data_IF_903488866308
#
_entry.id   IF_903488866308
#
_cell.length_a   1.000
_cell.length_b   1.000
_cell.length_c   1.000
_cell.angle_alpha   90.00
_cell.angle_beta   90.00
_cell.angle_gamma   90.00
#
_symmetry.space_group_name_H-M   'P 1'
#
loop_
_entity.id
_entity.type
_entity.pdbx_description
1 polymer ?
#
# COMPACT_ATOMS: atom_id res chain seq x y z
N UNK A 1 -20.86 11.27 17.01
CA UNK A 1 -21.91 11.21 15.81
C UNK A 1 -22.77 9.72 16.11
N UNK A 2 -23.91 10.02 15.71
CA UNK A 2 -25.09 8.75 15.98
C UNK A 2 -25.04 7.88 15.01
N UNK A 3 -25.03 6.60 14.67
CA UNK A 3 -25.50 5.87 13.61
C UNK A 3 -26.00 6.26 11.73
N UNK A 4 -27.51 6.75 12.25
CA UNK A 4 -27.70 7.58 11.39
C UNK A 4 -27.22 8.77 10.56
N UNK A 5 -26.47 9.45 11.61
CA UNK A 5 -25.26 10.70 10.92
C UNK A 5 -24.30 10.17 9.89
N UNK A 6 -23.74 9.14 10.45
CA UNK A 6 -22.17 8.02 9.88
C UNK A 6 -23.12 7.84 8.70
N UNK A 7 -24.07 7.14 8.47
CA UNK A 7 -25.09 6.57 7.18
C UNK A 7 -25.50 7.84 6.33
N UNK A 8 -25.60 8.32 6.40
CA UNK A 8 -26.19 9.89 5.57
C UNK A 8 -24.87 10.67 5.39
N UNK A 9 -24.06 10.59 6.32
CA UNK A 9 -22.63 11.11 5.75
C UNK A 9 -22.19 10.12 4.15
N UNK A 10 -22.33 8.72 4.81
CA UNK A 10 -21.73 7.72 3.95
C UNK A 10 -22.35 7.86 2.41
N UNK A 11 -24.12 8.08 2.41
CA UNK A 11 -24.70 8.44 1.30
C UNK A 11 -24.12 9.50 0.46
N UNK A 12 -24.41 10.84 1.45
CA UNK A 12 -23.44 12.24 0.59
C UNK A 12 -22.34 11.90 0.07
N UNK A 13 -21.29 10.92 0.85
CA UNK A 13 -20.00 10.68 -0.04
C UNK A 13 -20.42 9.73 -1.66
N UNK A 14 -20.95 8.63 -1.15
CA UNK A 14 -21.19 8.03 -2.21
C UNK A 14 -21.75 8.55 -3.60
N UNK A 15 -22.86 9.62 -3.33
CA UNK A 15 -23.52 10.66 -4.22
C UNK A 15 -22.32 11.40 -4.77
N UNK A 16 -22.09 12.22 -4.12
CA UNK A 16 -20.84 12.82 -4.45
C UNK A 16 -19.39 12.47 -5.51
N UNK A 17 -19.41 11.37 -4.86
CA UNK A 17 -17.96 9.90 -5.59
C UNK A 17 -18.97 9.65 -7.29
N UNK A 18 -20.21 9.32 -6.86
CA UNK A 18 -20.75 8.27 -8.28
C UNK A 18 -21.18 9.82 -9.03
N UNK A 19 -21.25 10.96 -8.51
CA UNK A 19 -21.28 12.46 -9.51
C UNK A 19 -20.23 12.76 -9.78
N UNK A 20 -18.70 12.54 -9.33
CA UNK A 20 -17.34 13.00 -9.76
C UNK A 20 -17.04 11.61 -11.33
N UNK A 21 -17.80 10.57 -10.93
CA UNK A 21 -17.36 9.17 -11.40
C UNK A 21 -18.28 9.54 -13.07
N UNK A 22 -19.55 10.11 -12.94
CA UNK A 22 -20.54 10.27 -13.76
C UNK A 22 -20.07 11.43 -14.84
N UNK A 23 -19.24 12.41 -14.20
CA UNK A 23 -18.83 13.34 -14.90
C UNK A 23 -17.51 13.58 -15.73
N UNK A 24 -16.22 12.18 -14.93
CA UNK A 24 -15.31 12.08 -15.68
C UNK A 24 -15.77 10.77 -16.58
N UNK A 25 -16.87 9.45 -16.87
CA UNK A 25 -17.38 9.13 -17.89
C UNK A 25 -17.63 10.11 -19.20
N UNK A 26 -18.46 10.98 -18.76
CA UNK A 26 -19.07 12.02 -19.55
C UNK A 26 -17.99 12.45 -20.34
N UNK A 27 -17.01 13.04 -19.88
CA UNK A 27 -15.44 13.43 -20.43
C UNK A 27 -14.53 12.83 -20.68
N UNK A 28 -14.54 11.24 -20.64
CA UNK A 28 -13.64 10.50 -20.49
C UNK A 28 -13.63 9.17 -20.90
N UNK A 29 -15.01 8.77 -21.07
CA UNK A 29 -15.13 7.50 -21.72
C UNK A 29 -16.15 6.25 -20.97
N UNK A 30 -17.06 5.83 -21.01
CA UNK A 30 -17.99 5.47 -19.72
C UNK A 30 -16.93 4.08 -19.46
N UNK A 31 -15.89 3.89 -19.59
CA UNK A 31 -15.10 3.00 -18.93
C UNK A 31 -14.65 3.39 -17.39
N UNK A 32 -14.56 4.45 -17.06
CA UNK A 32 -14.67 4.98 -15.66
C UNK A 32 -15.60 4.01 -15.09
N UNK A 33 -17.12 4.28 -15.61
CA UNK A 33 -18.03 3.46 -14.65
C UNK A 33 -17.57 2.36 -14.53
N UNK A 34 -16.76 1.68 -15.14
CA UNK A 34 -16.52 0.08 -14.67
C UNK A 34 -15.98 0.18 -13.79
N UNK A 35 -14.66 0.79 -13.67
CA UNK A 35 -14.09 1.56 -12.42
C UNK A 35 -14.61 1.83 -11.45
N UNK A 36 -15.90 2.76 -11.35
CA UNK A 36 -16.73 3.21 -9.92
C UNK A 36 -17.33 2.31 -9.97
N UNK A 37 -17.96 1.45 -10.63
CA UNK A 37 -18.84 0.46 -10.19
C UNK A 37 -17.99 -0.63 -9.07
N UNK A 38 -16.58 -1.19 -9.48
CA UNK A 38 -15.79 -2.34 -9.41
C UNK A 38 -15.20 -1.31 -7.71
N UNK A 39 -15.09 0.28 -7.51
CA UNK A 39 -14.89 1.02 -6.02
C UNK A 39 -16.00 1.00 -5.52
N UNK A 40 -16.94 1.73 -5.79
CA UNK A 40 -18.06 1.63 -4.85
C UNK A 40 -18.84 0.33 -4.26
N UNK A 41 -18.99 -0.56 -5.15
CA UNK A 41 -19.20 -2.70 -4.90
C UNK A 41 -17.92 -2.81 -3.48
N UNK A 42 -16.96 -2.88 -3.93
CA UNK A 42 -15.81 -3.13 -3.40
C UNK A 42 -15.92 -2.27 -1.62
N UNK A 43 -15.88 -0.70 -1.97
CA UNK A 43 -16.47 -0.23 -0.56
C UNK A 43 -17.68 -0.68 0.09
N UNK A 44 -18.33 -0.61 -0.18
CA UNK A 44 -19.56 -0.98 0.88
C UNK A 44 -19.64 -2.15 0.87
N UNK A 45 -19.09 -3.11 0.19
CA UNK A 45 -19.08 -4.46 0.53
C UNK A 45 -17.86 -5.11 1.42
N UNK A 46 -16.69 -4.17 1.71
CA UNK A 46 -15.78 -4.47 2.69
C UNK A 46 -16.34 -4.71 4.07
N UNK A 47 -17.52 -3.66 4.59
CA UNK A 47 -18.17 -3.89 5.72
C UNK A 47 -19.61 -4.60 5.83
N UNK A 48 -20.37 -4.12 4.51
CA UNK A 48 -21.77 -4.50 4.65
C UNK A 48 -21.66 -5.64 4.43
N UNK A 49 -22.65 -6.64 5.03
CA UNK A 49 -23.28 -7.79 4.46
C UNK A 49 -23.86 -8.21 2.91
N UNK A 50 -23.55 -9.04 1.81
CA UNK A 50 -23.72 -10.58 2.51
C UNK A 50 -21.93 -10.62 2.68
N UNK A 51 -21.00 -9.60 2.32
CA UNK A 51 -19.82 -10.55 2.47
C UNK A 51 -18.92 -9.61 3.60
N UNK A 52 -18.74 -8.90 4.05
CA UNK A 52 -18.46 -8.49 4.82
C UNK A 52 -16.63 -9.09 5.05
N UNK A 53 -15.66 -8.18 3.57
CA UNK A 53 -14.63 -9.00 3.03
C UNK A 53 -13.40 -8.38 4.56
N UNK A 54 -13.76 -7.75 5.14
CA UNK A 54 -12.84 -6.89 6.30
C UNK A 54 -12.78 -8.24 7.33
N UNK A 55 -14.15 -8.71 7.65
CA UNK A 55 -13.78 -10.07 8.78
C UNK A 55 -13.64 -11.23 8.31
N UNK A 56 -13.20 -11.34 7.46
CA UNK A 56 -13.40 -12.77 6.54
C UNK A 56 -11.88 -13.50 5.98
N UNK A 57 -11.12 -12.40 6.13
CA UNK A 57 -9.60 -12.41 5.50
C UNK A 57 -9.09 -12.24 4.31
N UNK A 58 -10.51 -11.23 3.75
CA UNK A 58 -10.19 -11.04 1.71
C UNK A 58 -9.78 -9.61 2.05
N UNK A 59 -10.28 -8.70 3.42
CA UNK A 59 -9.97 -7.39 3.43
C UNK A 59 -8.59 -6.42 3.02
N UNK A 60 -7.79 -6.95 3.44
CA UNK A 60 -6.36 -7.13 3.14
C UNK A 60 -5.86 -6.91 1.67
N UNK A 61 -6.09 -8.29 0.73
CA UNK A 61 -5.99 -8.46 -0.32
C UNK A 61 -7.08 -7.23 -1.15
N UNK A 62 -8.49 -7.07 -0.89
CA UNK A 62 -9.72 -6.06 -1.61
C UNK A 62 -8.86 -4.87 -1.79
N UNK A 63 -8.11 -4.37 -0.28
CA UNK A 63 -7.95 -2.80 -0.09
C UNK A 63 -6.26 -2.40 -0.99
N UNK A 64 -5.62 -3.62 -0.90
CA UNK A 64 -4.55 -3.51 -2.01
C UNK A 64 -4.89 -3.57 -3.59
N UNK A 65 -5.64 -4.30 -4.20
CA UNK A 65 -6.49 -4.16 -5.33
C UNK A 65 -7.04 -3.08 -5.60
N UNK A 66 -7.65 -2.36 -4.92
CA UNK A 66 -9.06 -1.02 -5.00
C UNK A 66 -7.64 0.24 -5.35
N UNK A 67 -7.29 0.33 -3.44
CA UNK A 67 -6.15 1.70 -3.53
C UNK A 67 -4.67 1.69 -4.34
N UNK A 68 -4.33 0.44 -4.48
CA UNK A 68 -3.01 0.30 -5.88
C UNK A 68 -3.62 -0.09 -6.75
N UNK A 69 -3.79 -1.06 -7.65
CA UNK A 69 -4.30 -1.45 -8.45
C UNK A 69 -5.49 -0.61 -9.55
N UNK A 70 -6.82 -0.35 -8.73
CA UNK A 70 -8.07 0.09 -9.09
C UNK A 70 -7.64 1.55 -9.72
N UNK A 71 -6.84 2.42 -8.33
CA UNK A 71 -7.01 3.52 -8.03
C UNK A 71 -5.65 4.38 -9.56
N UNK A 72 -4.90 3.33 -9.71
CA UNK A 72 -3.75 3.86 -10.39
C UNK A 72 -3.85 3.27 -11.85
N UNK A 73 -5.24 2.43 -12.28
CA UNK A 73 -5.72 2.29 -13.52
C UNK A 73 -6.50 3.51 -13.86
N UNK A 74 -8.01 3.76 -13.33
CA UNK A 74 -8.58 4.89 -13.00
C UNK A 74 -7.89 5.73 -13.36
N UNK A 75 -6.78 6.65 -12.67
CA UNK A 75 -6.10 7.79 -13.00
C UNK A 75 -5.44 7.61 -13.94
N UNK A 76 -4.33 6.45 -14.37
CA UNK A 76 -4.21 6.60 -15.80
C UNK A 76 -4.82 6.47 -17.38
N UNK A 77 -6.13 5.79 -17.23
CA UNK A 77 -6.91 5.90 -18.02
C UNK A 77 -7.41 7.25 -18.49
N UNK A 78 -8.28 7.77 -17.18
CA UNK A 78 -8.76 9.59 -17.08
C UNK A 78 -7.85 10.31 -17.73
N UNK A 79 -6.03 10.08 -18.12
CA UNK A 79 -5.37 10.93 -18.09
C UNK A 79 -4.82 9.98 -19.99
N UNK A 80 -4.96 9.52 -20.14
CA UNK A 80 -4.50 8.86 -21.10
C UNK A 80 -5.78 8.16 -22.27
N UNK A 81 -6.93 8.20 -21.80
CA UNK A 81 -8.26 7.53 -22.84
C UNK A 81 -7.47 6.22 -23.13
N UNK A 82 -6.37 5.39 -22.45
CA UNK A 82 -6.02 3.76 -23.03
C UNK A 82 -5.81 2.87 -21.89
N UNK A 83 -6.36 2.27 -21.93
CA UNK A 83 -6.34 0.57 -20.71
C UNK A 83 -4.78 0.07 -21.32
N UNK A 84 -3.54 0.00 -20.59
CA UNK A 84 -2.43 -0.49 -21.00
C UNK A 84 -1.70 -1.06 -19.73
N UNK A 85 -1.29 -2.40 -20.30
CA UNK A 85 -0.51 -3.36 -19.26
C UNK A 85 0.06 -2.59 -18.45
N UNK A 86 1.20 -1.85 -19.07
CA UNK A 86 1.95 -1.17 -18.67
C UNK A 86 1.67 -0.36 -17.09
N UNK A 87 0.79 0.42 -17.14
CA UNK A 87 0.57 0.88 -15.74
C UNK A 87 -0.04 -0.06 -14.72
N UNK A 88 -0.34 -1.17 -15.07
CA UNK A 88 -0.70 -2.25 -13.90
C UNK A 88 0.87 -2.64 -13.26
N UNK A 89 1.93 -2.77 -13.76
CA UNK A 89 3.15 -3.23 -13.48
C UNK A 89 3.35 -2.45 -12.16
N UNK A 90 3.73 -0.98 -12.10
CA UNK A 90 4.07 -0.18 -11.04
C UNK A 90 3.08 0.25 -10.13
N UNK A 91 2.02 -0.32 -10.60
CA UNK A 91 0.64 -0.39 -9.37
C UNK A 91 0.71 -1.42 -8.31
N UNK A 92 1.27 -2.71 -8.64
CA UNK A 92 1.64 -3.59 -8.30
C UNK A 92 2.22 -3.54 -6.66
N UNK A 93 3.46 -3.03 -6.80
CA UNK A 93 3.94 -2.69 -5.60
C UNK A 93 3.62 -2.14 -4.43
N UNK A 94 2.56 -0.99 -4.93
CA UNK A 94 1.85 -0.27 -4.20
C UNK A 94 1.32 -0.91 -3.79
N UNK A 95 -0.30 -1.74 -4.20
CA UNK A 95 -1.00 -2.26 -3.89
C UNK A 95 -0.41 -3.43 -3.06
N UNK A 96 0.50 -3.95 -2.91
CA UNK A 96 1.13 -4.98 -1.69
C UNK A 96 1.36 -4.29 -0.35
N UNK A 97 2.27 -2.81 -0.72
CA UNK A 97 2.48 -2.25 0.60
C UNK A 97 1.32 -1.85 1.56
N UNK A 98 0.01 -1.28 0.60
CA UNK A 98 -0.99 -0.81 0.70
C UNK A 98 -1.08 -1.73 2.12
N UNK A 99 -1.72 -3.36 1.10
CA UNK A 99 -1.78 -4.51 2.07
C UNK A 99 -1.17 -4.55 3.56
N UNK A 100 0.27 -4.20 3.31
CA UNK A 100 1.36 -4.17 3.87
C UNK A 100 0.90 -3.45 5.03
N UNK A 101 0.32 -2.03 5.15
CA UNK A 101 0.20 -0.98 6.27
C UNK A 101 -1.16 -1.55 6.73
N UNK A 102 -2.03 -2.18 6.16
CA UNK A 102 -3.55 -2.58 6.89
C UNK A 102 -3.02 -3.65 7.72
N UNK A 103 -2.61 -4.95 7.42
CA UNK A 103 -1.82 -6.21 7.37
C UNK A 103 -1.51 -5.84 8.93
N UNK A 104 -0.06 -4.86 8.41
CA UNK A 104 0.35 -4.79 10.17
C UNK A 104 -0.39 -4.02 10.70
N UNK A 105 -0.94 -3.34 11.01
CA UNK A 105 -2.40 -2.32 11.80
C UNK A 105 -3.16 -3.39 12.39
N UNK A 106 -3.69 -4.91 12.18
CA UNK A 106 -4.30 -5.94 12.86
C UNK A 106 -3.67 -6.31 14.01
N UNK A 107 -2.32 -6.30 13.91
CA UNK A 107 -1.44 -7.13 15.21
C UNK A 107 -1.65 -6.38 16.46
N UNK A 108 -1.80 -4.99 17.15
CA UNK A 108 -2.51 -5.03 18.20
C UNK A 108 -4.04 -5.29 18.41
N UNK A 109 -4.86 -4.97 17.15
CA UNK A 109 -5.93 -5.46 17.61
C UNK A 109 -6.53 -6.86 17.64
N UNK A 110 -5.23 -7.50 17.11
CA UNK A 110 -5.77 -9.09 16.74
C UNK A 110 -6.85 -9.99 18.06
N UNK A 111 -6.40 -9.41 19.31
CA UNK A 111 -7.20 -9.66 20.42
C UNK A 111 -9.00 -9.43 20.48
N UNK A 112 -8.99 -8.29 20.00
CA UNK A 112 -9.77 -7.54 19.98
C UNK A 112 -11.02 -7.89 18.60
N UNK A 113 -10.32 -7.63 17.61
CA UNK A 113 -10.98 -8.25 16.34
C UNK A 113 -11.45 -9.68 16.60
N UNK A 114 -10.46 -10.47 16.99
CA UNK A 114 -10.96 -12.05 17.33
C UNK A 114 -12.58 -12.00 18.23
N UNK A 115 -12.35 -11.12 19.30
CA UNK A 115 -13.39 -11.57 20.27
C UNK A 115 -14.69 -11.09 19.60
N UNK A 116 -14.85 -10.22 18.56
CA UNK A 116 -15.67 -9.89 17.69
C UNK A 116 -15.94 -10.15 16.14
N UNK A 117 -16.04 -11.80 16.45
CA UNK A 117 -15.47 -12.30 15.12
C UNK A 117 -15.10 -11.62 13.85
N UNK A 118 -14.00 -10.41 13.42
CA UNK A 118 -13.73 -10.40 12.62
C UNK A 118 -12.36 -10.71 12.34
N UNK A 119 -12.51 -12.02 11.49
CA UNK A 119 -11.20 -12.78 11.50
C UNK A 119 -10.09 -12.27 10.30
N UNK A 120 -9.64 -11.35 10.79
CA UNK A 120 -8.65 -11.11 9.46
C UNK A 120 -7.27 -12.10 9.05
N UNK A 121 -6.53 -11.90 8.46
CA UNK A 121 -5.19 -12.69 7.90
C UNK A 121 -4.63 -13.02 9.51
N UNK A 122 -4.11 -11.35 10.15
CA UNK A 122 -3.55 -11.37 11.25
C UNK A 122 -4.54 -12.71 12.40
N UNK A 123 -5.63 -12.44 12.67
CA UNK A 123 -6.26 -13.21 13.66
C UNK A 123 -5.98 -14.56 13.49
N UNK A 124 -6.39 -14.70 11.86
CA UNK A 124 -6.56 -16.22 11.07
C UNK A 124 -5.01 -17.09 11.69
N UNK A 125 -4.18 -16.66 11.38
CA UNK A 125 -2.71 -16.87 11.19
C UNK A 125 -2.00 -17.09 12.72
N UNK A 126 -2.77 -15.94 13.54
CA UNK A 126 -2.01 -15.48 14.84
C UNK A 126 -0.40 -14.70 14.66
N UNK A 127 -0.44 -13.46 15.62
CA UNK A 127 0.76 -12.69 15.61
C UNK A 127 2.11 -13.29 15.27
N UNK A 128 2.31 -14.38 15.75
CA UNK A 128 3.81 -15.03 15.25
C UNK A 128 3.84 -15.10 13.52
N UNK A 129 3.11 -16.21 12.96
CA UNK A 129 3.22 -16.13 11.75
C UNK A 129 2.71 -14.99 11.14
N UNK A 130 2.21 -14.54 11.35
CA UNK A 130 1.67 -13.08 10.35
C UNK A 130 2.83 -12.38 10.67
N UNK A 131 3.71 -12.12 11.35
CA UNK A 131 5.07 -11.51 11.71
C UNK A 131 5.98 -12.16 10.56
N UNK A 132 5.58 -13.47 9.75
CA UNK A 132 6.30 -14.12 8.80
C UNK A 132 5.34 -14.05 7.26
N UNK A 133 4.70 -13.77 7.54
CA UNK A 133 3.59 -13.38 6.40
C UNK A 133 4.32 -12.07 5.97
N UNK A 134 3.88 -10.97 7.09
CA UNK A 134 4.53 -9.57 6.87
C UNK A 134 6.22 -9.19 6.01
N UNK A 135 6.95 -10.05 6.43
CA UNK A 135 8.10 -10.21 5.21
C UNK A 135 7.99 -10.76 4.09
N UNK A 136 6.95 -11.73 4.15
CA UNK A 136 6.88 -12.67 2.57
C UNK A 136 6.15 -11.36 1.79
N UNK A 137 5.24 -10.38 2.66
CA UNK A 137 4.72 -9.68 1.77
C UNK A 137 6.01 -8.16 1.41
N UNK A 138 6.63 -8.01 2.42
CA UNK A 138 8.06 -6.85 2.33
C UNK A 138 8.97 -7.84 0.33
N UNK A 139 9.16 -9.10 0.89
CA UNK A 139 9.95 -9.51 -0.40
C UNK A 139 9.03 -9.52 -1.99
N UNK A 140 7.92 -10.10 -1.50
CA UNK A 140 6.77 -10.04 -2.99
C UNK A 140 6.86 -8.51 -2.99
N UNK A 141 6.97 -7.13 -2.62
CA UNK A 141 6.98 -6.01 -2.70
C UNK A 141 8.38 -5.76 -3.85
N UNK A 142 9.41 -6.11 -3.42
CA UNK A 142 10.34 -5.75 -4.51
C UNK A 142 10.30 -6.90 -5.67
N UNK A 143 10.45 -8.46 -5.04
CA UNK A 143 10.17 -9.41 -6.68
C UNK A 143 8.95 -8.22 -7.32
N UNK A 144 7.49 -7.63 -6.78
CA UNK A 144 7.15 -7.17 -8.06
C UNK A 144 7.17 -5.84 -8.83
N UNK A 145 8.81 -5.47 -8.43
CA UNK A 145 9.84 -4.63 -8.83
C UNK A 145 10.37 -5.34 -10.29
N UNK A 146 11.20 -6.13 -9.75
CA UNK A 146 12.36 -6.53 -10.29
C UNK A 146 11.71 -7.58 -11.27
N UNK A 147 10.73 -7.97 -11.13
CA UNK A 147 10.05 -9.32 -12.05
C UNK A 147 9.51 -8.93 -13.39
N UNK A 148 9.26 -7.81 -13.47
CA UNK A 148 8.81 -6.61 -14.85
C UNK A 148 9.83 -6.24 -15.53
N UNK A 149 10.94 -5.52 -14.72
CA UNK A 149 11.99 -5.26 -15.17
C UNK A 149 12.65 -6.14 -16.14
N UNK A 150 12.87 -7.33 -15.82
CA UNK A 150 13.83 -8.69 -16.09
C UNK A 150 12.88 -8.81 -17.24
N UNK A 151 11.79 -9.33 -17.15
CA UNK A 151 10.46 -9.92 -18.38
C UNK A 151 10.22 -8.64 -19.45
N UNK A 152 11.07 -7.10 -19.23
CA UNK A 152 10.94 -5.87 -20.38
C UNK A 152 9.61 -5.78 -20.06
N UNK A 153 8.58 -5.94 -18.93
CA UNK A 153 7.19 -5.18 -19.06
C UNK A 153 7.09 -4.02 -18.77
N UNK A 154 8.41 -3.43 -18.23
CA UNK A 154 8.10 -2.28 -17.63
C UNK A 154 9.78 -1.51 -18.12
N UNK A 155 9.54 -0.13 -17.95
CA UNK A 155 11.11 0.52 -18.09
C UNK A 155 11.83 0.10 -16.72
N UNK A 156 13.25 -0.35 -16.70
CA UNK A 156 14.12 -0.51 -15.71
C UNK A 156 14.87 0.52 -14.78
N UNK A 157 13.96 2.21 -15.42
CA UNK A 157 13.97 3.40 -14.03
C UNK A 157 13.13 2.71 -13.02
N UNK A 158 12.64 2.13 -12.96
CA UNK A 158 11.38 1.57 -11.56
C UNK A 158 12.28 0.97 -11.25
N UNK A 159 13.78 0.26 -11.17
CA UNK A 159 14.41 0.11 -10.24
C UNK A 159 14.72 1.11 -9.51
N UNK A 160 14.75 2.28 -9.25
CA UNK A 160 14.82 3.07 -8.42
C UNK A 160 13.78 3.21 -7.03
N UNK A 161 12.53 2.38 -7.24
CA UNK A 161 11.96 1.71 -6.10
C UNK A 161 12.65 0.57 -5.10
N UNK A 162 13.25 -0.01 -5.31
CA UNK A 162 14.49 -0.69 -4.82
C UNK A 162 15.46 0.36 -3.57
N UNK A 163 15.37 1.51 -3.87
CA UNK A 163 16.02 2.39 -2.96
C UNK A 163 15.83 2.39 -2.16
N UNK A 164 14.21 1.78 -1.84
CA UNK A 164 13.83 1.33 -0.24
C UNK A 164 13.64 0.51 0.86
N UNK A 165 14.80 -0.57 -0.03
CA UNK A 165 15.03 -1.81 0.88
C UNK A 165 15.35 -1.48 2.43
N UNK A 166 16.16 -0.69 2.81
CA UNK A 166 16.58 -0.38 3.98
C UNK A 166 14.84 -0.02 4.77
N UNK A 167 14.36 0.50 4.24
CA UNK A 167 13.13 1.22 5.23
C UNK A 167 12.23 -0.58 5.44
N UNK A 168 11.70 -1.28 4.51
CA UNK A 168 11.55 -2.10 4.62
C UNK A 168 12.23 -3.40 5.74
N UNK A 169 13.47 -3.53 5.17
CA UNK A 169 14.42 -4.16 6.41
C UNK A 169 14.30 -3.84 7.98
N UNK A 170 13.82 -2.55 8.07
CA UNK A 170 13.26 -1.83 9.12
C UNK A 170 12.51 -2.34 9.64
N UNK A 171 11.19 -2.16 9.01
CA UNK A 171 9.85 -2.72 9.25
C UNK A 171 9.44 -4.08 9.60
N UNK A 172 9.94 -5.13 8.80
CA UNK A 172 10.37 -6.40 8.69
C UNK A 172 11.21 -7.25 9.84
N UNK A 173 12.54 -6.23 10.58
CA UNK A 173 12.80 -6.77 11.72
C UNK A 173 12.17 -6.14 13.00
N UNK A 174 11.83 -5.30 13.38
CA UNK A 174 10.80 -4.71 14.65
C UNK A 174 9.44 -5.47 14.07
N UNK A 175 8.72 -5.74 12.96
CA UNK A 175 7.47 -6.63 13.19
C UNK A 175 7.63 -8.12 13.46
N UNK A 176 8.96 -8.69 13.05
CA UNK A 176 9.45 -9.82 13.82
C UNK A 176 9.69 -9.94 15.28
N UNK A 177 10.66 -9.05 15.30
CA UNK A 177 11.29 -8.58 17.12
C UNK A 177 10.02 -8.62 18.19
N UNK A 178 8.69 -7.95 17.77
CA UNK A 178 8.25 -7.01 18.30
C UNK A 178 6.60 -7.19 17.98
N UNK A 179 6.23 -8.58 17.05
CA UNK A 179 4.84 -9.07 16.84
C UNK A 179 3.97 -9.23 18.27
N UNK A 180 3.96 -9.16 19.16
CA UNK A 180 3.44 -9.27 20.57
C UNK A 180 2.93 -8.25 21.30
N UNK A 181 3.35 -7.18 21.22
CA UNK A 181 3.65 -5.61 22.00
C UNK A 181 3.31 -4.91 21.18
N UNK A 182 2.26 -3.88 21.15
CA UNK A 182 1.31 -2.77 20.46
C UNK A 182 2.89 -1.49 20.07
N UNK A 183 3.74 -1.09 21.90
CA UNK A 183 4.06 0.24 21.32
C UNK A 183 5.58 -0.10 20.73
N UNK A 184 5.98 -1.41 20.99
CA UNK A 184 7.70 -1.81 19.97
C UNK A 184 7.54 -1.66 18.80
N UNK A 185 6.09 -1.84 18.44
CA UNK A 185 5.81 -2.12 16.79
C UNK A 185 5.28 -1.13 16.01
N UNK A 186 5.80 0.32 16.93
CA UNK A 186 5.36 1.37 16.04
C UNK A 186 6.43 1.79 15.11
N UNK A 187 7.69 1.49 15.51
CA UNK A 187 8.74 1.55 14.52
C UNK A 187 8.43 0.79 13.28
N UNK A 188 7.96 0.03 13.02
CA UNK A 188 7.71 -0.98 12.48
C UNK A 188 6.03 -0.46 11.43
N UNK A 189 5.24 0.40 12.06
CA UNK A 189 3.94 0.93 11.32
C UNK A 189 4.78 2.59 10.45
N UNK A 190 5.47 2.80 11.36
CA UNK A 190 6.16 3.89 10.43
C UNK A 190 6.69 3.78 9.20
N UNK A 191 7.78 2.86 9.58
CA UNK A 191 8.55 2.13 8.34
C UNK A 191 7.75 1.67 7.28
N UNK A 192 6.50 0.82 7.72
CA UNK A 192 5.29 0.29 6.38
C UNK A 192 5.07 1.58 5.81
N UNK A 193 4.49 2.50 6.38
CA UNK A 193 3.78 3.99 6.01
C UNK A 193 4.84 4.71 4.92
N UNK A 194 6.32 4.71 5.92
CA UNK A 194 7.12 5.59 4.74
C UNK A 194 7.14 4.41 3.66
N UNK A 195 7.81 3.41 3.52
CA UNK A 195 7.69 2.56 2.51
C UNK A 195 7.28 2.78 1.33
N UNK A 196 5.63 2.74 2.08
CA UNK A 196 4.68 2.92 0.71
C UNK A 196 4.71 4.35 0.28
N UNK A 197 5.02 5.19 0.77
CA UNK A 197 5.02 6.83 0.08
C UNK A 197 6.09 6.95 -0.62
N UNK A 198 7.40 6.44 -0.23
CA UNK A 198 8.90 6.30 -0.82
C UNK A 198 8.86 5.80 -2.14
N UNK A 199 8.24 4.46 -1.75
CA UNK A 199 8.66 3.34 -3.09
C UNK A 199 7.17 3.94 -4.35
N UNK A 200 6.33 4.33 -3.79
CA UNK A 200 5.50 4.86 -4.76
C UNK A 200 5.45 6.11 -5.53
N UNK A 201 6.14 7.21 -4.71
CA UNK A 201 6.94 8.65 -5.37
C UNK A 201 8.55 8.17 -5.75
N UNK A 202 9.09 7.18 -5.58
CA UNK A 202 9.91 7.11 -6.60
C UNK A 202 9.72 6.27 -7.63
N UNK A 203 8.93 4.95 -8.10
CA UNK A 203 8.53 4.37 -8.95
C UNK A 203 7.64 5.58 -9.81
N UNK A 204 6.98 6.66 -9.33
CA UNK A 204 6.14 7.84 -10.06
C UNK A 204 7.34 8.61 -10.51
N UNK A 205 8.39 9.06 -9.87
CA UNK A 205 9.48 9.98 -10.43
C UNK A 205 9.97 9.37 -11.59
N UNK A 206 10.13 7.70 -11.60
CA UNK A 206 10.80 7.30 -12.57
C UNK A 206 10.02 7.33 -14.20
N UNK A 207 9.02 7.44 -14.27
CA UNK A 207 8.04 7.41 -15.17
C UNK A 207 8.14 9.08 -15.36
N UNK A 208 8.46 10.07 -14.74
CA UNK A 208 9.01 11.28 -14.93
C UNK A 208 9.68 11.80 -15.78
N UNK A 209 11.19 10.88 -15.32
CA UNK A 209 12.30 10.74 -15.89
C UNK A 209 12.31 10.07 -17.32
N UNK A 210 11.59 9.36 -17.50
CA UNK A 210 10.98 8.51 -18.73
C UNK A 210 10.50 9.50 -19.67
N UNK A 211 9.32 9.93 -19.45
CA UNK A 211 8.30 11.29 -20.08
C UNK A 211 9.36 12.37 -20.44
N UNK A 212 10.64 12.67 -19.64
CA UNK A 212 11.35 13.77 -19.89
C UNK A 212 12.27 13.61 -20.56
N UNK A 213 12.55 11.86 -21.04
CA UNK A 213 13.86 11.57 -21.99
C UNK A 213 15.10 11.98 -21.40
N UNK A 214 14.92 11.84 -19.95
CA UNK A 214 16.64 11.92 -19.36
C UNK A 214 17.35 10.75 -19.58
N UNK A 215 18.37 11.12 -19.75
CA UNK A 215 19.67 9.96 -19.93
C UNK A 215 20.09 8.60 -18.55
N UNK A 216 19.98 7.70 -18.76
CA UNK A 216 20.70 6.53 -17.59
C UNK A 216 20.99 7.12 -16.19
N UNK A 217 21.92 8.26 -16.49
CA UNK A 217 23.42 8.70 -15.79
C UNK A 217 22.21 9.12 -14.66
N UNK A 218 21.12 9.45 -14.81
CA UNK A 218 19.97 10.52 -14.29
C UNK A 218 19.47 9.42 -12.99
N UNK A 219 19.07 8.37 -13.55
CA UNK A 219 18.69 7.29 -12.73
C UNK A 219 20.25 6.98 -11.49
N UNK A 220 21.13 6.89 -12.09
CA UNK A 220 21.44 6.59 -10.51
C UNK A 220 22.23 7.53 -9.79
N UNK A 221 21.79 8.86 -10.10
CA UNK A 221 22.01 10.14 -9.90
C UNK A 221 21.06 10.77 -8.70
N UNK A 222 19.93 10.17 -8.80
CA UNK A 222 18.55 9.70 -8.19
C UNK A 222 18.47 8.58 -7.72
N UNK A 223 18.81 7.60 -7.88
CA UNK A 223 19.00 6.31 -7.31
C UNK A 223 19.89 6.66 -5.45
N UNK A 224 21.29 7.01 -5.95
CA UNK A 224 22.33 7.48 -4.61
C UNK A 224 21.23 8.25 -3.60
N UNK A 225 20.56 9.58 -4.29
CA UNK A 225 19.74 10.65 -3.58
C UNK A 225 18.86 9.92 -2.71
N UNK A 226 17.80 9.12 -3.36
CA UNK A 226 16.88 8.42 -2.46
C UNK A 226 17.49 7.22 -1.89
N UNK A 227 18.51 6.35 -2.12
CA UNK A 227 18.81 5.29 -1.24
C UNK A 227 19.86 6.62 0.18
N UNK A 228 20.19 7.52 -0.08
CA UNK A 228 20.75 8.23 1.45
C UNK A 228 18.99 8.52 2.25
N UNK A 229 18.22 8.87 1.57
CA UNK A 229 16.88 9.34 2.38
C UNK A 229 16.26 8.51 2.65
N UNK A 230 16.32 7.40 2.29
CA UNK A 230 15.95 5.98 2.59
C UNK A 230 16.53 5.43 4.26
N UNK A 231 18.18 5.18 4.01
CA UNK A 231 19.08 5.17 4.64
C UNK A 231 19.33 6.24 5.94
N UNK A 232 18.91 7.08 5.60
CA UNK A 232 18.69 8.32 6.77
C UNK A 232 17.31 7.94 7.85
N UNK A 233 16.60 7.66 6.98
CA UNK A 233 14.72 7.54 7.51
C UNK A 233 15.39 6.37 8.38
N UNK A 234 16.07 5.35 8.37
CA UNK A 234 16.94 4.24 8.83
C UNK A 234 17.19 4.39 10.31
N UNK A 235 18.05 4.90 9.80
CA UNK A 235 19.41 5.57 11.13
C UNK A 235 18.44 6.37 11.91
N UNK A 236 17.60 7.39 11.28
CA UNK A 236 16.83 8.17 12.42
C UNK A 236 15.49 7.51 13.89
N UNK A 237 15.07 6.58 12.46
CA UNK A 237 14.14 5.34 13.61
C UNK A 237 15.08 4.64 14.55
N UNK A 238 15.65 3.84 14.44
CA UNK A 238 16.63 2.92 15.22
C UNK A 238 17.63 4.39 16.27
N UNK A 239 17.72 5.37 16.10
CA UNK A 239 17.98 6.01 16.78
C UNK A 239 17.06 6.60 18.14
N UNK A 240 15.97 7.00 17.05
CA UNK A 240 14.98 7.07 18.15
C UNK A 240 13.96 6.16 19.16
N UNK A 241 14.04 4.80 18.24
CA UNK A 241 13.62 3.88 19.11
C UNK A 241 14.36 3.01 20.60
N UNK A 242 16.11 3.42 20.09
CA UNK A 242 17.29 3.06 21.32
C UNK A 242 16.91 4.23 22.20
N UNK A 243 17.14 5.40 22.46
CA UNK A 243 16.37 6.45 23.07
C UNK A 243 15.34 6.01 24.03
N UNK A 244 14.51 5.59 23.38
CA UNK A 244 13.41 5.03 24.34
C UNK A 244 13.10 4.03 25.07
N UNK A 245 14.11 2.92 24.87
CA UNK A 245 14.25 2.08 25.08
C UNK A 245 14.21 1.82 27.03
N UNK A 246 13.87 1.52 27.26
CA UNK A 246 13.97 1.01 28.94
C UNK A 246 15.71 0.81 29.22
N UNK A 247 16.31 1.46 30.48
CA UNK A 247 17.59 1.06 30.75
C UNK A 247 17.78 -0.30 30.62
N UNK A 248 18.68 -0.84 30.23
CA UNK A 248 18.83 -2.73 30.37
C UNK A 248 19.64 -2.61 31.98
N UNK A 249 18.51 -3.43 32.64
CA UNK A 249 19.12 -4.16 33.62
C UNK A 249 20.21 -4.86 33.56
#
# INVERSE_FOLDING_TARGET
MSPREVFAEAIVFFILGGGIGIYLAYTRGWEVLILGVIGMGSGFFYTAPPFRFVSRGYGEVFIGLNFGVLMTLGAYFVQTQVFAWEAVWPSIPVAILITAVLYINEFPDHDADKAVEKFTIVVRLGRERASKGYVVLMVAVYSSIIIPIILNLTNWYTILGLTTIPVAVLASRYALKHYDKSLPLIPAYAATVVNHLFTGLFIAWSYILIGLGREPICVLIWGLGFLALSSGFYVFTERKAKAAAPPSD
#
